data_IF_726374517187
#
_entry.id   IF_726374517187
#
_cell.length_a   1.000
_cell.length_b   1.000
_cell.length_c   1.000
_cell.angle_alpha   90.00
_cell.angle_beta   90.00
_cell.angle_gamma   90.00
#
_symmetry.space_group_name_H-M   'P 1'
#
loop_
_entity.id
_entity.type
_entity.pdbx_description
1 polymer ?
#
# COMPACT_ATOMS: atom_id res chain seq x y z
N UNK A 1 -7.12 -5.15 0.22
CA UNK A 1 -5.57 -5.56 0.33
C UNK A 1 -5.11 -6.29 -0.68
N UNK A 2 -3.99 -6.34 -1.54
CA UNK A 2 -4.09 -8.02 -1.94
C UNK A 2 -2.52 -8.23 -1.54
N UNK A 3 -2.15 -9.64 -1.07
CA UNK A 3 -1.10 -10.10 -0.50
C UNK A 3 -0.87 -11.28 -1.06
N UNK A 4 0.64 -12.19 -0.97
CA UNK A 4 1.33 -12.97 -1.66
C UNK A 4 2.14 -13.05 -0.75
N UNK A 5 2.10 -13.01 0.54
CA UNK A 5 3.24 -13.05 1.77
C UNK A 5 2.60 -14.55 2.05
N UNK A 6 3.81 -15.47 2.84
CA UNK A 6 3.56 -16.38 3.36
C UNK A 6 2.83 -16.59 4.11
N UNK A 7 1.66 -17.74 4.43
CA UNK A 7 0.72 -17.20 5.29
C UNK A 7 0.98 -17.53 6.43
N UNK A 8 2.42 -17.95 6.80
CA UNK A 8 2.89 -18.30 8.37
C UNK A 8 3.04 -16.32 8.71
N UNK A 9 3.86 -15.68 7.94
CA UNK A 9 3.83 -14.19 8.13
C UNK A 9 2.70 -13.40 8.52
N UNK A 10 1.88 -14.07 7.00
CA UNK A 10 0.55 -12.91 7.57
C UNK A 10 -0.23 -13.05 8.58
N UNK A 11 -0.15 -14.36 8.87
CA UNK A 11 -1.05 -14.87 10.28
C UNK A 11 -0.36 -14.18 11.75
N UNK A 12 0.99 -14.33 11.79
CA UNK A 12 1.91 -13.24 12.57
C UNK A 12 1.54 -11.81 12.83
N UNK A 13 1.97 -11.20 11.73
CA UNK A 13 1.90 -9.97 11.51
C UNK A 13 0.47 -9.55 11.63
N UNK A 14 -0.84 -10.09 11.50
CA UNK A 14 -1.81 -9.74 11.92
C UNK A 14 -2.45 -9.66 13.25
N UNK A 15 -1.81 -10.92 14.31
CA UNK A 15 -2.41 -11.52 15.29
C UNK A 15 -1.31 -10.85 15.97
N UNK A 16 -0.26 -9.86 15.86
CA UNK A 16 0.87 -9.15 16.43
C UNK A 16 0.30 -7.56 16.21
N UNK A 17 -0.75 -7.38 15.64
CA UNK A 17 -1.28 -6.06 15.03
C UNK A 17 0.17 -5.22 15.10
N UNK A 18 1.13 -6.01 13.69
CA UNK A 18 2.31 -4.92 13.41
C UNK A 18 1.71 -3.93 12.66
N UNK A 19 0.99 -3.75 12.15
CA UNK A 19 0.76 -2.42 10.96
C UNK A 19 1.34 -1.38 11.51
N UNK A 20 0.98 -0.84 12.56
CA UNK A 20 1.17 0.10 13.80
C UNK A 20 2.94 0.38 13.95
N UNK A 21 3.42 -0.39 13.94
CA UNK A 21 4.88 -0.56 14.12
C UNK A 21 5.99 -0.94 12.77
N UNK A 22 5.20 -0.97 11.70
CA UNK A 22 5.97 -1.28 10.46
C UNK A 22 6.53 -0.24 10.09
N UNK A 23 7.73 -0.29 9.38
CA UNK A 23 8.92 0.69 9.04
C UNK A 23 8.24 1.25 7.36
N UNK A 24 7.68 0.19 6.63
CA UNK A 24 7.24 0.60 5.27
C UNK A 24 5.99 1.24 5.44
N UNK A 25 5.33 0.86 6.29
CA UNK A 25 3.75 1.91 6.61
C UNK A 25 4.11 2.94 6.92
N UNK A 26 5.15 3.37 7.64
CA UNK A 26 4.92 4.60 8.52
C UNK A 26 6.34 5.41 7.12
N UNK A 27 7.22 4.65 6.28
CA UNK A 27 8.07 5.15 5.16
C UNK A 27 6.95 5.31 4.42
N UNK A 28 5.64 4.95 3.65
CA UNK A 28 4.98 5.27 3.12
C UNK A 28 3.98 6.20 3.18
N UNK A 29 3.49 6.54 4.40
CA UNK A 29 3.09 7.70 4.59
C UNK A 29 3.65 9.22 4.74
N UNK A 30 5.02 9.18 4.87
CA UNK A 30 5.98 10.11 4.72
C UNK A 30 6.68 10.38 3.44
N UNK A 31 6.82 9.62 2.41
CA UNK A 31 7.72 9.55 1.17
C UNK A 31 6.74 9.01 0.19
N UNK A 32 6.96 9.63 -0.99
CA UNK A 32 6.80 8.89 -2.60
C UNK A 32 7.95 8.41 -3.44
N UNK A 33 8.08 7.24 -3.68
CA UNK A 33 9.08 6.91 -4.09
C UNK A 33 8.99 5.62 -3.91
N UNK A 34 10.26 4.50 -3.72
CA UNK A 34 11.16 3.43 -3.50
C UNK A 34 11.87 3.34 -2.21
N UNK A 35 11.82 2.39 -1.17
CA UNK A 35 13.06 1.93 -0.23
C UNK A 35 13.64 0.64 -0.08
N UNK A 36 14.86 0.27 0.08
CA UNK A 36 14.97 -1.05 0.76
C UNK A 36 14.55 -0.91 2.05
N UNK A 37 13.92 -2.45 2.40
CA UNK A 37 14.17 -2.72 3.68
C UNK A 37 14.97 -2.74 4.47
N UNK A 38 16.44 -2.80 3.96
CA UNK A 38 17.79 -2.73 4.32
C UNK A 38 18.23 -1.11 4.88
N UNK A 39 17.47 -0.10 4.16
CA UNK A 39 17.39 1.18 4.22
C UNK A 39 16.76 1.64 5.30
N UNK A 40 15.67 0.83 6.02
CA UNK A 40 14.69 1.43 6.75
C UNK A 40 14.86 1.72 8.27
N UNK A 41 14.97 2.18 8.96
CA UNK A 41 14.73 2.21 10.35
C UNK A 41 13.83 1.26 10.78
N UNK A 42 13.89 0.45 11.97
CA UNK A 42 13.44 -1.01 12.23
C UNK A 42 13.07 -0.93 13.74
N UNK A 43 12.91 -0.16 14.60
CA UNK A 43 12.93 -0.29 16.01
C UNK A 43 11.96 -1.15 16.56
N UNK A 44 11.03 -2.18 15.67
CA UNK A 44 10.45 -2.77 16.68
C UNK A 44 10.35 -4.25 15.64
N UNK A 45 11.70 -4.42 14.96
CA UNK A 45 12.17 -5.82 14.23
C UNK A 45 11.22 -6.14 13.52
N UNK A 46 10.34 -5.39 12.65
CA UNK A 46 9.07 -5.89 11.80
C UNK A 46 9.53 -6.46 10.86
N UNK A 47 10.82 -5.90 10.35
CA UNK A 47 11.57 -6.81 9.41
C UNK A 47 12.42 -7.22 9.38
N UNK A 48 12.85 -7.57 10.67
CA UNK A 48 14.20 -8.85 11.10
C UNK A 48 13.40 -9.60 11.27
N UNK A 49 11.88 -9.58 11.94
CA UNK A 49 11.25 -11.05 11.98
C UNK A 49 10.58 -11.21 10.36
N UNK A 50 10.29 -10.99 9.87
CA UNK A 50 10.30 -11.29 8.27
C UNK A 50 11.41 -12.21 7.43
N UNK A 51 12.52 -12.00 8.40
CA UNK A 51 13.29 -12.63 7.67
C UNK A 51 13.30 -14.28 8.38
N UNK A 52 13.04 -14.19 9.54
CA UNK A 52 12.57 -15.54 10.15
C UNK A 52 11.39 -16.27 9.25
N UNK A 53 10.94 -15.78 8.60
CA UNK A 53 9.78 -16.17 7.43
C UNK A 53 9.95 -16.46 6.15
N UNK A 54 11.56 -16.04 5.81
CA UNK A 54 11.92 -16.57 4.32
C UNK A 54 11.91 -15.28 3.44
N UNK A 55 11.94 -13.94 4.48
CA UNK A 55 11.54 -12.91 3.67
C UNK A 55 13.05 -11.85 4.09
N UNK A 56 14.24 -12.29 4.08
CA UNK A 56 15.06 -11.83 4.18
C UNK A 56 15.19 -9.98 3.12
N UNK A 57 14.81 -10.14 2.20
CA UNK A 57 15.01 -8.61 1.45
C UNK A 57 13.61 -8.39 0.84
N UNK A 58 13.58 -6.89 1.08
CA UNK A 58 12.60 -6.19 0.91
C UNK A 58 12.52 -5.23 -0.22
N UNK A 59 11.26 -4.13 -0.25
CA UNK A 59 11.65 -2.86 -1.06
C UNK A 59 10.10 -2.74 -0.80
N UNK A 60 10.04 -0.99 -0.17
CA UNK A 60 8.60 0.02 -0.03
C UNK A 60 8.48 0.19 -1.30
N UNK A 61 7.22 0.58 -1.72
CA UNK A 61 6.94 0.97 -3.04
C UNK A 61 5.79 2.23 -2.96
N UNK A 62 5.78 3.26 -2.99
CA UNK A 62 4.41 4.41 -2.42
C UNK A 62 4.43 5.77 -3.74
N UNK A 63 3.27 5.08 -4.56
CA UNK A 63 2.79 6.29 -5.24
C UNK A 63 1.66 6.67 -4.58
N UNK A 64 1.31 8.30 -5.66
CA UNK A 64 0.35 9.04 -5.13
C UNK A 64 -0.68 10.05 -6.32
N UNK A 65 -1.65 9.77 -6.79
CA UNK A 65 -2.06 10.79 -7.31
C UNK A 65 -3.57 11.36 -6.95
N UNK A 66 -3.49 12.81 -6.49
CA UNK A 66 -4.01 13.77 -5.83
C UNK A 66 -4.44 12.76 -4.64
N UNK A 67 -5.32 12.42 -4.09
CA UNK A 67 -5.89 12.14 -2.46
C UNK A 67 -5.51 10.90 -2.33
N UNK A 68 -5.78 10.02 -3.86
CA UNK A 68 -5.33 8.32 -3.78
C UNK A 68 -3.49 7.89 -3.18
N UNK A 69 -3.58 7.22 -2.34
CA UNK A 69 -2.51 6.80 -2.16
C UNK A 69 -2.15 5.20 -2.30
N UNK A 70 -1.41 4.67 -2.32
CA UNK A 70 -0.68 3.24 -2.69
C UNK A 70 0.79 3.20 -2.11
N UNK A 71 0.33 1.74 -1.17
CA UNK A 71 1.78 1.76 -0.26
C UNK A 71 1.87 0.01 -0.80
N UNK A 72 3.28 -0.21 -1.45
CA UNK A 72 2.92 -1.94 -1.82
C UNK A 72 4.30 -2.44 -1.24
N UNK A 73 4.36 -3.32 -0.82
CA UNK A 73 5.66 -4.11 -0.14
C UNK A 73 5.91 -5.29 -1.24
N UNK A 74 7.30 -5.55 -1.64
CA UNK A 74 7.50 -6.86 -2.23
C UNK A 74 8.74 -7.65 -2.09
N UNK A 75 9.24 -8.61 -1.35
CA UNK A 75 10.10 -9.26 -0.62
C UNK A 75 10.25 -10.52 -1.45
N UNK A 76 11.64 -10.93 -1.30
CA UNK A 76 12.08 -11.82 -1.70
C UNK A 76 13.38 -12.36 -0.61
N UNK A 77 13.88 -13.57 -1.03
CA UNK A 77 14.47 -14.42 -0.38
C UNK A 77 15.83 -15.13 -0.46
N UNK A 78 16.34 -14.54 -2.19
CA UNK A 78 17.89 -15.04 -2.42
C UNK A 78 18.55 -13.51 -2.81
N UNK A 79 18.38 -12.00 -2.79
CA UNK A 79 19.23 -10.96 -2.34
C UNK A 79 18.60 -10.01 -2.58
N UNK A 80 19.24 -8.97 -2.66
CA UNK A 80 18.94 -7.65 -2.63
C UNK A 80 18.03 -7.26 -3.92
N UNK A 81 16.97 -6.33 -3.84
CA UNK A 81 16.64 -5.62 -5.12
C UNK A 81 18.19 -4.74 -5.86
N UNK A 82 17.87 -5.30 -7.32
CA UNK A 82 18.66 -4.20 -8.16
C UNK A 82 17.97 -2.86 -8.52
N UNK A 83 18.80 -1.69 -8.60
CA UNK A 83 18.02 -0.35 -9.28
C UNK A 83 17.30 -1.04 -10.27
N UNK A 84 17.42 -1.92 -11.30
CA UNK A 84 16.98 -1.82 -12.68
C UNK A 84 15.39 -2.54 -12.04
N UNK A 85 15.56 -4.03 -11.51
CA UNK A 85 14.27 -4.19 -10.88
C UNK A 85 13.59 -3.37 -10.06
N UNK A 86 13.76 -2.45 -9.53
CA UNK A 86 13.36 -1.69 -8.64
C UNK A 86 12.43 -0.54 -9.66
N UNK A 87 13.11 0.05 -10.59
CA UNK A 87 12.56 0.78 -11.89
C UNK A 87 11.31 -0.08 -12.50
N UNK A 88 11.55 -1.15 -13.06
CA UNK A 88 10.75 -1.64 -13.44
C UNK A 88 9.71 -2.66 -12.71
N UNK A 89 9.40 -2.33 -11.45
CA UNK A 89 8.81 -2.21 -9.97
C UNK A 89 7.77 -1.12 -10.07
N UNK A 90 8.16 0.22 -9.63
CA UNK A 90 8.07 0.80 -9.63
C UNK A 90 7.08 1.38 -10.81
N UNK A 91 7.62 1.55 -12.33
CA UNK A 91 6.74 1.69 -13.18
C UNK A 91 5.35 0.91 -13.54
N UNK A 92 5.41 -0.74 -13.02
CA UNK A 92 4.03 -1.31 -12.37
C UNK A 92 3.03 -0.88 -11.99
N UNK A 93 3.83 -0.36 -10.82
CA UNK A 93 2.88 0.21 -9.21
C UNK A 93 2.20 1.40 -9.84
N UNK A 94 2.91 2.06 -10.31
CA UNK A 94 2.70 3.83 -11.05
C UNK A 94 0.95 3.14 -12.16
N UNK A 95 1.48 2.34 -13.29
CA UNK A 95 0.44 2.32 -14.04
C UNK A 95 -0.92 1.73 -13.11
N UNK A 96 -0.97 0.85 -12.36
CA UNK A 96 -1.54 -0.09 -11.62
C UNK A 96 -2.27 1.05 -10.80
N UNK A 97 -1.44 2.05 -10.28
CA UNK A 97 -2.41 2.97 -8.92
C UNK A 97 -3.46 3.82 -10.42
N UNK A 98 -2.62 4.18 -11.00
CA UNK A 98 -3.25 5.24 -12.48
C UNK A 98 -4.79 4.58 -12.72
N UNK A 99 -4.70 3.59 -13.58
CA UNK A 99 -5.98 2.62 -13.54
C UNK A 99 -6.74 2.32 -12.50
N UNK A 100 -6.35 1.92 -11.22
CA UNK A 100 -7.23 2.18 -9.87
C UNK A 100 -7.73 3.39 -9.76
N UNK A 101 -7.33 4.36 -9.42
CA UNK A 101 -7.17 6.02 -8.99
C UNK A 101 -8.39 6.63 -10.27
N UNK A 102 -8.05 6.57 -11.35
CA UNK A 102 -9.21 6.85 -12.50
C UNK A 102 -10.66 6.56 -12.30
N UNK A 103 -10.88 5.47 -11.65
CA UNK A 103 -11.97 4.96 -11.78
C UNK A 103 -12.73 5.72 -10.29
N UNK A 104 -12.05 6.84 -9.51
CA UNK A 104 -12.78 7.08 -8.17
C UNK A 104 -13.14 8.47 -8.47
N UNK A 105 -13.29 8.84 -9.84
CA UNK A 105 -13.63 10.36 -10.26
C UNK A 105 -14.99 10.44 -11.13
N UNK A 106 -15.87 9.86 -10.20
CA UNK A 106 -17.67 10.64 -10.13
C UNK A 106 -17.78 12.16 -10.56
N UNK A 107 -18.10 12.63 -11.92
CA UNK A 107 -17.59 14.06 -12.36
C UNK A 107 -18.56 14.98 -11.12
N UNK A 108 -18.40 15.99 -10.50
CA UNK A 108 -18.82 16.67 -9.77
C UNK A 108 -20.27 16.82 -10.22
N UNK A 109 -20.80 16.99 -11.13
CA UNK A 109 -22.43 16.62 -11.74
C UNK A 109 -22.80 15.42 -10.79
N UNK A 110 -22.24 14.49 -11.15
CA UNK A 110 -23.09 13.08 -10.66
C UNK A 110 -22.74 12.64 -8.52
N UNK A 111 -21.63 13.84 -8.19
CA UNK A 111 -21.70 13.56 -6.77
C UNK A 111 -22.61 14.78 -6.47
N UNK A 112 -22.89 15.93 -6.91
CA UNK A 112 -24.46 16.34 -6.63
C UNK A 112 -25.43 15.66 -6.62
N UNK A 113 -25.61 15.17 -7.93
CA UNK A 113 -27.00 14.18 -8.34
C UNK A 113 -27.45 13.10 -7.13
N UNK A 114 -26.30 12.68 -7.16
CA UNK A 114 -26.35 11.52 -5.70
C UNK A 114 -26.53 12.18 -4.42
N UNK A 115 -25.96 13.06 -3.77
CA UNK A 115 -26.67 13.89 -2.78
C UNK A 115 -27.79 14.46 -3.02
N UNK A 116 -28.43 14.98 -3.94
CA UNK A 116 -29.64 14.78 -4.51
C UNK A 116 -30.61 14.34 -4.00
N UNK A 117 -30.36 12.94 -4.17
CA UNK A 117 -31.27 11.28 -4.38
C UNK A 117 -31.15 10.94 -3.04
N UNK A 118 -30.04 11.35 -2.59
CA UNK A 118 -29.71 10.55 -1.26
C UNK A 118 -30.88 11.16 -0.34
N UNK A 119 -30.81 12.83 -0.03
CA UNK A 119 -31.66 13.76 0.39
C UNK A 119 -33.41 13.04 0.15
N UNK A 120 -33.57 12.97 -0.78
CA UNK A 120 -35.12 12.47 -1.68
C UNK A 120 -35.55 11.76 -1.11
N UNK A 121 -34.61 10.11 -0.83
CA UNK A 121 -35.00 8.97 -0.30
C UNK A 121 -34.61 8.81 1.08
N UNK A 122 -34.26 9.81 2.03
CA UNK A 122 -33.76 9.70 3.41
C UNK A 122 -34.69 10.77 4.18
N UNK A 123 -35.78 11.56 3.28
CA UNK A 123 -36.66 12.48 3.50
C UNK A 123 -37.70 12.01 3.22
N UNK A 124 -39.23 11.19 3.57
CA UNK A 124 -40.32 10.77 3.16
C UNK A 124 -40.86 11.75 3.66
N UNK A 125 -41.26 12.91 2.15
CA UNK A 125 -42.34 13.93 2.33
C UNK A 125 -43.34 13.79 3.58
N UNK A 126 -43.29 14.75 4.37
CA UNK A 126 -44.06 15.69 4.92
C UNK A 126 -45.68 15.46 4.57
#
# INVERSE_FOLDING_TARGET
MFQSYPKAWLDYYSQNGLVMSDPMVAWGFEHIGTCRWSELDDPADVLQKATEFGMPYGIVCTTKSGDSLSICGFARADREFSNTEIQDISGKIESLHKWTADKAHLSPETIQELKNMSISFTHPGS
#
